data_IF_588538578278
#
_entry.id   IF_588538578278
#
_cell.length_a   1.000
_cell.length_b   1.000
_cell.length_c   1.000
_cell.angle_alpha   90.00
_cell.angle_beta   90.00
_cell.angle_gamma   90.00
#
_symmetry.space_group_name_H-M   'P 1'
#
loop_
_entity.id
_entity.type
_entity.pdbx_description
1 polymer ?
#
# COMPACT_ATOMS: atom_id res chain seq x y z
N UNK A 1 26.69 11.53 -47.57
CA UNK A 1 26.43 11.67 -46.49
C UNK A 1 26.29 10.83 -46.13
N UNK A 2 27.13 9.54 -45.16
CA UNK A 2 26.50 7.88 -45.35
C UNK A 2 25.99 8.14 -43.77
N UNK A 3 24.45 6.74 -43.97
CA UNK A 3 23.24 7.26 -42.94
C UNK A 3 24.50 6.22 -42.03
N UNK A 4 24.12 6.99 -40.43
CA UNK A 4 24.41 6.21 -39.19
C UNK A 4 23.47 5.00 -39.09
N UNK A 5 24.47 4.40 -38.49
CA UNK A 5 23.29 2.70 -38.08
C UNK A 5 23.07 3.17 -37.22
N UNK A 6 21.55 2.62 -37.23
CA UNK A 6 20.66 2.35 -35.76
C UNK A 6 21.23 1.13 -35.19
N UNK A 7 21.76 1.18 -33.90
CA UNK A 7 22.30 0.40 -33.22
C UNK A 7 21.04 -0.32 -32.68
N UNK A 8 20.07 -1.14 -33.29
CA UNK A 8 19.47 -1.88 -32.43
C UNK A 8 19.77 -2.28 -30.99
N UNK A 9 19.77 -1.85 -30.13
CA UNK A 9 19.71 -2.20 -28.36
C UNK A 9 18.33 -3.68 -28.47
N UNK A 10 19.41 -5.03 -28.58
CA UNK A 10 18.74 -6.07 -28.27
C UNK A 10 18.19 -5.82 -26.61
N UNK A 11 16.94 -5.89 -26.84
CA UNK A 11 16.67 -5.96 -25.14
C UNK A 11 17.19 -7.12 -24.07
N UNK A 12 17.92 -6.24 -23.51
CA UNK A 12 18.89 -7.36 -22.53
C UNK A 12 17.24 -7.55 -21.40
N UNK A 13 17.16 -8.89 -21.34
CA UNK A 13 16.24 -9.30 -20.28
C UNK A 13 16.19 -8.50 -18.68
N UNK A 14 15.32 -8.60 -18.29
CA UNK A 14 15.50 -7.34 -17.06
C UNK A 14 15.85 -8.72 -16.15
N UNK A 15 17.10 -8.41 -15.04
CA UNK A 15 17.30 -9.37 -14.20
C UNK A 15 16.70 -8.84 -12.91
N UNK A 16 15.63 -9.52 -12.02
CA UNK A 16 15.05 -9.46 -11.06
C UNK A 16 16.22 -10.61 -10.40
N UNK A 17 16.97 -10.16 -8.99
CA UNK A 17 17.40 -10.16 -8.31
C UNK A 17 16.88 -10.15 -6.68
N UNK A 18 16.26 -11.01 -6.28
CA UNK A 18 15.72 -11.23 -4.52
C UNK A 18 17.25 -11.05 -3.38
N UNK A 19 17.07 -10.39 -2.55
CA UNK A 19 18.01 -10.25 -1.96
C UNK A 19 17.61 -10.44 -0.35
N UNK A 20 17.92 -11.57 0.25
CA UNK A 20 17.73 -11.93 1.85
C UNK A 20 18.56 -11.63 2.90
N UNK A 21 17.85 -10.69 3.56
CA UNK A 21 19.16 -10.21 4.93
C UNK A 21 18.45 -10.37 5.83
N UNK A 22 19.19 -10.29 6.74
CA UNK A 22 18.74 -10.00 8.54
C UNK A 22 17.41 -8.73 8.25
N UNK A 23 16.56 -9.20 9.51
CA UNK A 23 15.22 -8.20 8.94
C UNK A 23 15.73 -6.72 10.04
N UNK A 24 16.66 -6.95 11.07
CA UNK A 24 16.97 -5.49 12.10
C UNK A 24 18.44 -4.76 11.16
N UNK A 25 18.96 -5.48 10.85
CA UNK A 25 20.90 -5.23 10.34
C UNK A 25 20.71 -4.91 9.33
N UNK A 26 20.02 -5.32 8.32
CA UNK A 26 19.91 -5.22 7.08
C UNK A 26 21.30 -5.86 6.04
N UNK A 27 21.87 -6.92 7.31
CA UNK A 27 22.99 -7.45 6.30
C UNK A 27 22.48 -8.49 5.70
N UNK A 28 23.16 -9.09 4.69
CA UNK A 28 23.23 -9.69 3.10
C UNK A 28 23.01 -11.30 3.97
N UNK A 29 22.26 -12.25 3.86
CA UNK A 29 22.38 -13.86 4.10
C UNK A 29 22.62 -14.07 2.79
N UNK A 30 21.87 -14.28 1.80
CA UNK A 30 21.93 -14.91 0.79
C UNK A 30 20.84 -14.41 -0.40
N UNK A 31 21.40 -14.72 -1.66
CA UNK A 31 20.42 -14.38 -3.10
C UNK A 31 19.91 -15.80 -3.61
N UNK A 32 19.22 -15.85 -3.57
CA UNK A 32 18.55 -17.43 -4.29
C UNK A 32 17.71 -16.91 -5.37
N UNK A 33 18.01 -18.22 -6.61
CA UNK A 33 17.11 -18.18 -7.72
C UNK A 33 15.66 -18.02 -7.77
N UNK A 34 14.72 -17.23 -8.16
CA UNK A 34 13.46 -17.28 -8.06
C UNK A 34 12.94 -17.50 -9.21
N UNK A 35 11.44 -18.12 -9.09
CA UNK A 35 10.91 -19.27 -10.09
C UNK A 35 9.36 -18.22 -9.67
N UNK A 36 8.29 -18.17 -10.44
CA UNK A 36 6.65 -17.73 -10.58
C UNK A 36 7.04 -16.66 -9.78
N UNK A 37 7.99 -15.75 -9.59
CA UNK A 37 7.88 -14.17 -8.81
C UNK A 37 6.51 -13.68 -9.06
N UNK A 38 5.47 -13.19 -7.97
CA UNK A 38 4.45 -11.99 -8.44
C UNK A 38 5.10 -11.03 -7.49
N UNK A 39 4.61 -9.70 -7.42
CA UNK A 39 5.02 -9.03 -6.58
C UNK A 39 3.70 -7.56 -6.57
N UNK A 40 3.42 -7.26 -5.93
CA UNK A 40 2.69 -5.99 -5.25
C UNK A 40 3.22 -5.08 -4.63
N UNK A 41 2.29 -3.67 -4.23
CA UNK A 41 2.34 -2.20 -3.56
C UNK A 41 1.41 -1.39 -3.94
N UNK A 42 0.95 -0.73 -2.30
CA UNK A 42 -0.19 -0.01 -2.87
C UNK A 42 0.18 1.22 -1.65
N UNK A 43 -0.86 2.08 -2.10
CA UNK A 43 -1.21 3.44 -0.69
C UNK A 43 -2.09 2.70 0.20
N UNK A 44 -1.91 3.11 1.05
CA UNK A 44 -3.13 2.62 2.14
C UNK A 44 -3.44 1.24 2.84
N UNK A 45 -2.51 0.22 1.79
CA UNK A 45 -2.52 -1.07 2.02
C UNK A 45 -0.94 -1.77 1.95
N UNK A 46 -0.99 -2.81 2.92
CA UNK A 46 0.40 -3.37 2.55
C UNK A 46 0.41 -4.82 1.67
N UNK A 47 1.71 -4.24 0.21
CA UNK A 47 1.89 -5.59 -0.72
C UNK A 47 2.25 -6.41 -0.20
N UNK A 48 2.51 -7.21 -1.08
CA UNK A 48 2.82 -8.87 -1.15
C UNK A 48 3.52 -9.64 -2.29
N UNK A 49 4.29 -9.92 -1.68
CA UNK A 49 5.31 -10.93 -2.61
C UNK A 49 5.31 -12.45 -2.44
N UNK A 50 5.13 -13.10 -3.66
CA UNK A 50 4.65 -14.62 -3.57
C UNK A 50 5.93 -15.23 -4.94
N UNK A 51 6.86 -15.96 -4.43
CA UNK A 51 7.72 -16.50 -5.36
C UNK A 51 8.09 -18.29 -4.58
N UNK A 52 8.77 -19.06 -5.42
CA UNK A 52 9.17 -20.21 -5.38
C UNK A 52 11.07 -20.06 -5.81
N UNK A 53 12.03 -20.69 -4.35
CA UNK A 53 12.90 -21.15 -4.90
C UNK A 53 13.06 -23.10 -5.24
N UNK A 54 13.51 -22.96 -6.10
CA UNK A 54 13.41 -24.57 -7.23
C UNK A 54 14.80 -25.36 -5.66
N UNK A 55 14.91 -26.22 -5.81
CA UNK A 55 15.78 -26.66 -4.86
C UNK A 55 16.28 -28.53 -5.54
N UNK A 56 17.28 -28.19 -6.45
CA UNK A 56 17.84 -29.00 -7.57
C UNK A 56 19.23 -29.81 -6.43
N UNK A 57 19.44 -29.13 -5.54
CA UNK A 57 20.55 -30.17 -4.89
C UNK A 57 20.45 -29.58 -3.67
N UNK A 58 20.96 -30.25 -2.46
CA UNK A 58 21.65 -30.12 -0.95
C UNK A 58 22.39 -28.80 -0.91
N UNK A 59 23.30 -28.04 -1.29
CA UNK A 59 23.81 -26.77 -0.88
C UNK A 59 23.10 -26.15 -1.37
N UNK A 60 21.91 -25.62 -2.12
CA UNK A 60 20.70 -24.43 -2.35
C UNK A 60 20.03 -25.01 -1.30
N UNK A 61 19.35 -26.40 -1.09
CA UNK A 61 18.94 -26.21 0.28
C UNK A 61 19.11 -25.71 1.27
N UNK A 62 20.43 -26.21 1.76
CA UNK A 62 20.96 -25.71 2.95
C UNK A 62 20.99 -24.00 3.17
N UNK A 63 21.01 -23.57 2.01
CA UNK A 63 21.10 -21.79 1.65
C UNK A 63 19.57 -21.60 1.64
N UNK A 64 18.62 -21.73 1.28
CA UNK A 64 17.86 -21.71 1.18
C UNK A 64 16.72 -21.83 2.80
N UNK A 65 17.20 -23.16 3.35
CA UNK A 65 16.81 -23.22 4.74
C UNK A 65 17.30 -22.10 5.90
N UNK A 66 18.64 -21.52 5.23
CA UNK A 66 19.08 -20.37 6.25
C UNK A 66 18.53 -19.20 6.15
N UNK A 67 18.74 -18.65 4.82
CA UNK A 67 18.16 -17.31 4.58
C UNK A 67 16.77 -17.35 4.25
N UNK A 68 15.84 -18.29 4.09
CA UNK A 68 14.34 -18.25 4.39
C UNK A 68 13.34 -18.76 5.62
N UNK A 69 14.14 -17.46 7.10
CA UNK A 69 13.36 -17.37 8.21
C UNK A 69 12.18 -16.91 8.43
N UNK A 70 11.02 -17.28 8.48
CA UNK A 70 9.73 -16.36 8.44
C UNK A 70 9.75 -15.23 10.08
N UNK A 71 9.42 -14.25 9.60
CA UNK A 71 9.58 -13.34 10.66
C UNK A 71 10.50 -12.51 11.27
N UNK A 72 12.00 -13.22 10.31
CA UNK A 72 13.43 -12.96 10.56
C UNK A 72 13.99 -12.16 9.66
N UNK A 73 13.56 -12.64 8.84
CA UNK A 73 14.47 -12.29 6.70
C UNK A 73 13.76 -11.32 6.28
N UNK A 74 14.20 -10.05 5.74
CA UNK A 74 13.43 -9.03 4.82
C UNK A 74 14.03 -9.66 3.36
N UNK A 75 12.95 -9.45 2.68
CA UNK A 75 13.33 -9.71 1.45
C UNK A 75 13.29 -8.31 0.27
N UNK A 76 14.24 -8.26 -0.21
CA UNK A 76 14.51 -7.09 -1.43
C UNK A 76 14.53 -7.45 -2.82
N UNK A 77 13.84 -7.27 -3.37
CA UNK A 77 13.40 -7.28 -4.72
C UNK A 77 14.56 -6.24 -5.53
N UNK A 78 15.37 -6.42 -6.26
CA UNK A 78 16.10 -5.79 -7.32
C UNK A 78 15.47 -5.61 -9.09
N UNK A 79 15.59 -4.95 -10.01
CA UNK A 79 15.47 -5.13 -10.90
C UNK A 79 16.24 -4.06 -11.45
N UNK A 80 17.45 -4.34 -11.87
CA UNK A 80 18.68 -4.00 -13.13
C UNK A 80 19.05 -3.07 -11.48
N UNK A 81 19.53 -3.56 -10.55
CA UNK A 81 20.01 -2.64 -9.32
C UNK A 81 19.39 -1.99 -8.64
N UNK A 82 18.09 -1.58 -9.28
CA UNK A 82 17.53 -0.46 -8.62
C UNK A 82 16.73 -1.77 -7.50
N UNK A 83 16.51 -0.94 -6.29
CA UNK A 83 15.64 -1.67 -5.35
C UNK A 83 14.01 -1.25 -5.76
N UNK A 84 13.01 -1.96 -6.50
CA UNK A 84 11.60 -2.25 -6.71
C UNK A 84 10.37 -2.63 -5.33
N UNK A 85 11.15 -3.64 -4.58
CA UNK A 85 10.17 -3.86 -4.02
C UNK A 85 11.13 -4.41 -2.72
N UNK A 86 10.47 -4.43 -1.61
CA UNK A 86 10.84 -5.09 0.09
C UNK A 86 9.76 -5.07 1.07
N UNK A 87 10.10 -5.92 1.94
CA UNK A 87 9.23 -6.73 2.65
C UNK A 87 9.79 -7.77 3.95
N UNK A 88 8.91 -8.15 4.69
CA UNK A 88 9.14 -9.26 5.72
C UNK A 88 8.43 -10.24 5.02
N UNK A 89 9.69 -11.69 5.15
CA UNK A 89 9.21 -12.97 4.98
C UNK A 89 8.26 -13.59 5.83
N UNK A 90 7.22 -13.90 5.73
CA UNK A 90 6.36 -14.09 7.12
C UNK A 90 5.40 -15.55 6.59
N UNK A 91 5.82 -16.28 5.34
CA UNK A 91 5.16 -17.30 5.17
C UNK A 91 6.21 -18.46 4.24
N UNK A 92 6.97 -19.72 4.86
CA UNK A 92 7.86 -21.16 4.14
C UNK A 92 7.12 -21.95 3.99
N UNK A 93 6.95 -22.61 2.76
CA UNK A 93 6.16 -23.85 2.03
C UNK A 93 6.95 -24.66 1.51
N UNK A 94 7.87 -25.36 2.61
CA UNK A 94 9.19 -26.77 1.58
C UNK A 94 8.12 -28.05 0.97
N UNK A 95 8.31 -27.97 -0.02
CA UNK A 95 7.04 -28.81 -0.96
C UNK A 95 8.47 -29.74 -1.80
N UNK A 96 7.58 -31.06 -2.52
CA UNK A 96 7.93 -32.13 -3.08
C UNK A 96 6.90 -32.64 -4.22
N UNK A 97 7.04 -32.61 -5.16
CA UNK A 97 6.31 -33.18 -6.46
C UNK A 97 6.34 -34.80 -6.60
N UNK A 98 5.47 -35.35 -7.13
CA UNK A 98 5.80 -36.83 -7.20
C UNK A 98 7.00 -37.57 -8.02
N UNK A 99 7.57 -36.60 -8.51
CA UNK A 99 8.85 -37.12 -9.09
C UNK A 99 9.89 -36.63 -8.11
N UNK A 100 9.59 -36.22 -7.07
CA UNK A 100 10.94 -35.59 -5.99
C UNK A 100 11.48 -34.69 -5.87
N UNK A 101 10.87 -33.73 -6.73
CA UNK A 101 11.54 -32.23 -6.66
C UNK A 101 11.27 -31.55 -6.02
N UNK A 102 12.27 -31.24 -4.92
CA UNK A 102 12.19 -30.24 -3.84
C UNK A 102 11.95 -28.97 -4.08
N UNK A 103 11.19 -27.68 -3.98
CA UNK A 103 10.78 -26.83 -4.11
C UNK A 103 10.70 -25.69 -2.82
N UNK A 104 10.80 -24.38 -2.29
CA UNK A 104 10.21 -23.55 -1.02
C UNK A 104 9.22 -22.33 -2.17
N UNK A 105 7.91 -22.72 -1.83
CA UNK A 105 6.90 -21.07 -2.05
C UNK A 105 7.48 -20.55 -0.77
N UNK A 106 7.47 -19.41 -0.71
CA UNK A 106 7.35 -18.25 0.18
C UNK A 106 6.40 -16.82 0.47
N UNK A 107 6.06 -16.31 1.07
CA UNK A 107 5.25 -14.94 0.80
C UNK A 107 5.98 -14.23 1.89
N UNK A 108 5.99 -12.82 1.56
CA UNK A 108 6.15 -11.80 2.17
C UNK A 108 5.56 -10.40 1.64
N UNK A 109 5.08 -9.60 3.19
CA UNK A 109 4.52 -8.82 2.99
C UNK A 109 5.16 -7.34 3.14
N UNK A 110 4.88 -6.12 2.46
CA UNK A 110 5.66 -4.97 2.61
C UNK A 110 6.13 -4.32 3.83
N UNK A 111 7.32 -3.43 4.07
CA UNK A 111 7.64 -3.77 5.64
C UNK A 111 6.69 -2.97 6.65
N UNK A 112 5.44 -2.20 6.21
CA UNK A 112 4.52 -1.83 7.15
C UNK A 112 3.50 -2.98 7.49
N UNK A 113 3.97 -4.03 6.82
CA UNK A 113 3.22 -5.46 7.30
C UNK A 113 3.44 -5.99 9.24
N UNK A 114 5.02 -5.22 8.98
CA UNK A 114 5.42 -5.00 10.68
C UNK A 114 4.83 -4.87 11.86
N UNK A 115 4.26 -3.71 11.02
CA UNK A 115 3.67 -2.85 12.06
C UNK A 115 2.28 -3.62 12.42
N UNK A 116 1.34 -4.83 12.04
CA UNK A 116 0.57 -5.24 12.37
C UNK A 116 0.99 -6.20 13.82
N UNK A 117 1.90 -6.50 13.66
CA UNK A 117 3.00 -7.70 14.67
C UNK A 117 3.15 -6.23 16.32
N UNK A 118 3.12 -5.09 16.20
CA UNK A 118 3.59 -4.57 17.17
C UNK A 118 2.27 -3.61 17.74
N UNK A 119 2.29 -3.87 18.85
CA UNK A 119 1.47 -2.91 20.31
C UNK A 119 1.69 -1.64 20.40
N UNK A 120 0.89 -0.87 20.54
CA UNK A 120 0.78 0.10 21.69
C UNK A 120 0.93 -0.77 23.17
N UNK A 121 2.80 -0.02 23.97
CA UNK A 121 3.07 -0.76 24.85
C UNK A 121 2.79 -0.16 26.27
N UNK A 122 2.89 1.29 25.53
CA UNK A 122 2.39 2.31 26.94
C UNK A 122 1.63 3.46 26.56
N UNK A 123 0.43 4.17 27.11
CA UNK A 123 -0.14 5.13 26.86
C UNK A 123 0.05 5.87 26.06
N UNK A 124 -0.52 6.33 25.23
CA UNK A 124 -0.11 7.93 24.25
C UNK A 124 -0.68 8.74 24.17
N UNK A 125 -0.07 9.41 24.56
CA UNK A 125 -1.53 10.71 24.68
C UNK A 125 -0.44 11.85 23.96
N UNK A 126 -1.40 12.66 22.77
CA UNK A 126 -0.89 13.77 22.30
C UNK A 126 -1.92 15.22 22.12
N UNK A 127 -1.45 16.33 22.32
CA UNK A 127 -2.33 17.92 22.39
C UNK A 127 -1.85 18.21 21.06
N UNK A 128 -2.70 18.77 20.18
CA UNK A 128 -2.18 19.71 19.60
C UNK A 128 -1.08 19.27 18.51
N UNK A 129 -0.63 17.80 18.81
CA UNK A 129 0.58 18.24 18.14
C UNK A 129 0.26 17.84 16.10
N UNK A 130 1.21 17.97 15.17
CA UNK A 130 1.08 17.65 13.87
C UNK A 130 0.53 16.39 13.52
N UNK A 131 -0.32 16.04 12.31
CA UNK A 131 -0.11 14.37 12.27
C UNK A 131 0.22 13.76 11.57
N UNK A 132 1.80 14.45 10.83
CA UNK A 132 3.01 13.47 10.57
C UNK A 132 3.51 13.28 11.93
N UNK A 133 3.49 14.12 12.61
CA UNK A 133 4.49 14.13 13.83
C UNK A 133 3.57 12.53 14.75
N UNK A 134 2.65 12.84 14.93
CA UNK A 134 1.71 11.58 15.56
C UNK A 134 1.69 10.47 14.34
N UNK A 135 1.92 10.05 13.71
CA UNK A 135 2.43 8.93 12.80
C UNK A 135 3.84 9.05 13.34
N UNK A 136 4.73 9.51 13.11
CA UNK A 136 6.23 9.50 13.62
C UNK A 136 6.35 8.92 14.62
N UNK A 137 5.93 9.63 15.74
CA UNK A 137 5.78 8.95 17.36
C UNK A 137 5.42 7.66 17.36
N UNK A 138 4.41 7.11 16.25
CA UNK A 138 4.11 5.63 16.98
C UNK A 138 5.11 5.09 16.26
N UNK A 139 5.23 4.97 15.17
CA UNK A 139 6.63 4.42 14.23
C UNK A 139 7.71 4.12 15.41
N UNK A 140 8.01 5.42 15.87
CA UNK A 140 9.20 5.27 16.82
C UNK A 140 8.91 4.93 17.73
N UNK A 141 7.86 4.78 18.47
CA UNK A 141 7.73 3.71 19.82
C UNK A 141 7.15 2.43 19.10
N UNK A 142 7.23 2.09 18.44
CA UNK A 142 6.94 0.51 17.67
C UNK A 142 8.97 0.21 17.86
N UNK A 143 9.82 0.99 17.32
CA UNK A 143 11.29 0.75 17.04
C UNK A 143 11.74 0.77 18.30
N UNK A 144 11.96 1.65 19.03
CA UNK A 144 12.83 2.03 20.26
C UNK A 144 11.57 0.60 21.31
N UNK A 145 11.14 -0.02 21.39
CA UNK A 145 11.12 -1.36 22.00
C UNK A 145 12.25 -2.25 21.50
N UNK A 146 12.68 -2.78 22.67
CA UNK A 146 13.45 -4.15 22.36
C UNK A 146 13.48 -4.86 21.32
N UNK A 147 14.66 -4.55 20.17
CA UNK A 147 13.88 -5.64 19.11
C UNK A 147 13.31 -5.27 17.82
N UNK A 148 12.04 -3.90 18.14
CA UNK A 148 11.46 -3.58 17.34
C UNK A 148 12.33 -2.55 15.76
N UNK A 149 12.73 -2.06 16.02
CA UNK A 149 14.17 -1.41 15.32
C UNK A 149 14.35 -2.18 14.21
N UNK A 150 13.56 -2.23 12.98
CA UNK A 150 13.98 -2.74 11.99
C UNK A 150 14.70 -1.48 10.61
N UNK A 151 14.93 -0.70 10.81
CA UNK A 151 15.66 0.65 10.08
C UNK A 151 14.57 1.08 9.50
N UNK A 152 13.26 1.77 9.72
CA UNK A 152 12.34 2.42 9.31
C UNK A 152 12.72 3.99 9.39
N UNK A 153 13.16 4.64 8.32
CA UNK A 153 13.27 6.03 8.43
C UNK A 153 12.42 6.97 8.40
N UNK A 154 12.64 8.02 9.35
CA UNK A 154 11.57 8.54 9.26
C UNK A 154 11.77 10.01 8.68
N UNK A 155 10.92 10.58 8.19
CA UNK A 155 10.85 12.13 7.24
C UNK A 155 10.48 13.14 8.65
N UNK A 156 10.49 14.58 8.00
CA UNK A 156 10.62 15.97 8.97
C UNK A 156 10.03 16.67 8.73
N UNK A 157 8.81 16.82 7.26
CA UNK A 157 7.83 17.28 6.91
C UNK A 157 6.82 17.61 7.76
N UNK A 158 5.87 18.39 7.51
CA UNK A 158 4.76 18.78 7.99
C UNK A 158 3.78 18.73 7.74
N UNK A 159 2.48 18.49 8.43
CA UNK A 159 1.00 18.51 7.30
C UNK A 159 0.21 19.79 7.38
N UNK A 160 0.27 20.30 8.57
CA UNK A 160 -0.11 21.45 9.32
C UNK A 160 -1.35 21.61 9.81
N UNK A 161 -1.71 20.31 9.90
CA UNK A 161 -3.07 19.77 10.44
C UNK A 161 -2.86 19.41 12.17
N UNK A 162 -3.32 19.96 12.60
CA UNK A 162 -2.92 19.84 14.75
C UNK A 162 -3.80 18.67 15.18
N UNK A 163 -3.25 18.21 15.95
CA UNK A 163 -4.97 16.59 16.54
C UNK A 163 -4.53 16.35 17.89
N UNK A 164 -5.54 16.65 18.73
CA UNK A 164 -5.39 15.92 20.06
C UNK A 164 -5.73 14.65 19.90
N UNK A 165 -4.72 13.33 20.60
CA UNK A 165 -4.91 12.23 20.96
C UNK A 165 -4.96 10.98 21.69
N UNK A 166 -5.65 10.48 22.40
CA UNK A 166 -5.01 9.36 23.32
C UNK A 166 -5.48 7.78 23.22
N UNK A 167 -4.19 7.44 23.38
CA UNK A 167 -4.86 5.67 23.43
C UNK A 167 -4.26 4.82 24.35
N UNK A 168 -4.87 4.54 25.16
CA UNK A 168 -4.97 3.82 25.90
C UNK A 168 -4.15 2.00 25.57
N UNK A 169 -2.64 2.33 26.29
CA UNK A 169 -2.00 0.70 26.21
C UNK A 169 -3.27 -0.42 26.45
N UNK A 170 -3.68 -0.65 27.36
CA UNK A 170 -4.24 -1.56 27.94
C UNK A 170 -5.33 -1.62 26.66
N UNK A 171 -5.82 -0.92 25.81
CA UNK A 171 -6.36 -1.50 24.46
C UNK A 171 -5.81 -2.63 23.45
N UNK A 172 -4.82 -2.64 24.15
CA UNK A 172 -3.63 -3.20 23.07
C UNK A 172 -3.57 -3.48 21.38
N UNK A 173 -4.20 -2.21 20.67
CA UNK A 173 -3.90 -1.61 19.50
C UNK A 173 -2.79 -2.31 18.84
N UNK A 174 -3.19 -2.08 16.81
CA UNK A 174 -1.69 -2.65 17.06
C UNK A 174 -1.37 -1.36 16.22
N UNK A 175 -0.11 -1.33 16.11
CA UNK A 175 0.39 -0.01 15.51
C UNK A 175 0.09 0.70 14.10
N UNK A 176 0.10 -0.42 13.01
CA UNK A 176 -1.11 -0.25 11.99
C UNK A 176 -2.05 0.36 11.97
N UNK A 177 -3.34 -0.14 12.94
CA UNK A 177 -4.38 0.29 13.34
C UNK A 177 -4.68 1.64 13.55
N UNK A 178 -3.53 1.75 14.58
CA UNK A 178 -3.38 3.62 14.85
C UNK A 178 -3.14 4.64 14.20
N UNK A 179 -2.28 3.86 12.94
CA UNK A 179 -1.64 5.05 12.08
C UNK A 179 -2.88 4.93 11.21
N UNK A 180 -3.55 3.96 10.28
CA UNK A 180 -5.08 3.85 10.00
C UNK A 180 -5.76 4.65 10.80
N UNK A 181 -6.62 4.78 12.06
CA UNK A 181 -6.83 5.47 12.57
C UNK A 181 -6.87 6.61 12.23
N UNK A 182 -5.72 7.41 13.01
CA UNK A 182 -5.60 8.50 12.84
C UNK A 182 -5.86 9.18 11.20
N UNK A 183 -4.61 8.38 10.11
CA UNK A 183 -4.79 8.93 8.82
C UNK A 183 -6.58 9.02 8.16
N UNK A 184 -7.57 8.02 9.29
CA UNK A 184 -8.81 8.61 8.52
C UNK A 184 -9.70 9.65 8.98
N UNK A 185 -9.07 10.11 9.47
CA UNK A 185 -9.41 11.58 10.26
C UNK A 185 -9.76 12.41 9.14
N UNK A 186 -10.93 13.40 9.25
CA UNK A 186 -11.30 14.82 8.19
C UNK A 186 -10.30 15.22 8.21
N UNK A 187 -9.67 15.77 6.74
CA UNK A 187 -8.32 16.28 6.79
C UNK A 187 -7.28 15.53 7.08
N UNK A 188 -6.96 14.15 7.20
CA UNK A 188 -6.47 13.21 6.94
C UNK A 188 -5.14 12.98 6.29
N UNK A 189 -4.98 11.58 6.23
CA UNK A 189 -3.19 12.09 5.60
C UNK A 189 -3.39 10.15 5.16
N UNK A 190 -2.29 10.12 4.06
CA UNK A 190 -2.01 9.03 3.16
C UNK A 190 -0.48 8.56 3.96
N UNK A 191 -0.04 6.92 4.00
CA UNK A 191 0.93 6.87 4.33
C UNK A 191 1.51 5.47 4.13
N UNK A 192 2.61 5.52 3.54
CA UNK A 192 3.18 3.95 3.42
C UNK A 192 4.38 3.34 3.80
N UNK A 193 5.54 2.57 3.76
CA UNK A 193 6.57 2.35 3.97
C UNK A 193 7.15 2.23 2.43
N UNK A 194 7.59 3.37 1.96
CA UNK A 194 8.54 3.37 0.52
C UNK A 194 10.16 2.91 0.50
N UNK A 195 10.11 1.19 -0.47
CA UNK A 195 11.34 1.48 -0.38
C UNK A 195 12.27 1.93 -1.39
N UNK A 196 13.75 2.23 -1.55
CA UNK A 196 14.47 2.62 -2.46
C UNK A 196 15.79 2.50 -2.03
N UNK A 197 16.43 3.07 -3.16
CA UNK A 197 18.14 3.12 -2.85
C UNK A 197 18.62 4.44 -2.36
N UNK A 198 19.38 4.94 -1.44
CA UNK A 198 19.43 6.08 -0.97
C UNK A 198 21.23 6.76 -1.81
N UNK A 199 20.95 7.81 -1.57
CA UNK A 199 22.70 8.40 -2.30
C UNK A 199 23.33 7.49 -2.12
N UNK A 200 23.85 6.94 -1.22
CA UNK A 200 24.69 6.24 -0.24
C UNK A 200 25.04 4.74 -0.86
N UNK A 201 24.02 4.44 -1.78
CA UNK A 201 23.56 3.18 -2.38
C UNK A 201 23.17 2.31 -1.60
N UNK A 202 22.77 2.26 -0.26
CA UNK A 202 21.83 1.38 0.54
C UNK A 202 20.26 1.51 0.40
N UNK A 203 20.44 0.12 1.02
CA UNK A 203 18.51 -0.32 0.66
C UNK A 203 18.41 0.36 1.83
N UNK A 204 17.36 0.97 1.90
CA UNK A 204 16.46 2.18 2.75
C UNK A 204 14.77 2.01 2.94
N UNK A 205 14.10 2.32 3.69
CA UNK A 205 12.91 2.23 4.17
C UNK A 205 12.22 3.45 4.56
N UNK A 206 11.63 3.93 4.17
CA UNK A 206 11.10 5.02 4.60
C UNK A 206 9.49 5.27 5.10
N UNK A 207 9.21 6.05 6.33
CA UNK A 207 7.73 6.22 6.65
C UNK A 207 7.69 7.46 5.23
N UNK A 208 6.77 7.46 4.04
CA UNK A 208 6.75 8.71 3.50
C UNK A 208 4.56 8.62 4.47
N UNK A 209 4.86 10.20 4.25
CA UNK A 209 3.39 10.69 4.64
C UNK A 209 3.22 11.78 2.90
N UNK A 210 2.22 11.92 3.51
CA UNK A 210 1.56 12.64 2.30
C UNK A 210 -0.02 13.60 2.51
N UNK A 211 -0.44 14.50 2.76
CA UNK A 211 -1.69 15.21 2.86
C UNK A 211 -1.82 15.71 1.89
N UNK A 212 -3.77 16.22 1.69
CA UNK A 212 -4.72 14.82 2.05
C UNK A 212 -3.95 13.71 1.16
N UNK A 213 -2.75 13.98 0.32
CA UNK A 213 -2.79 12.78 -0.63
C UNK A 213 -0.92 12.77 -0.77
N UNK A 214 -0.47 11.41 -0.91
CA UNK A 214 1.12 11.17 -1.63
C UNK A 214 0.62 11.49 -2.34
N UNK A 215 1.79 12.17 -3.52
CA UNK A 215 2.05 12.54 -4.59
C UNK A 215 3.28 12.12 -5.13
N UNK A 216 2.96 11.88 -6.05
CA UNK A 216 4.34 11.21 -7.11
C UNK A 216 5.14 12.07 -8.00
N UNK A 217 5.67 11.59 -9.08
CA UNK A 217 5.97 12.62 -10.25
C UNK A 217 5.31 13.56 -10.37
N UNK A 218 6.11 14.47 -10.65
CA UNK A 218 4.63 16.13 -11.03
C UNK A 218 4.36 16.08 -12.38
N UNK A 219 4.85 15.12 -13.26
CA UNK A 219 4.55 15.02 -14.44
C UNK A 219 3.57 13.93 -14.77
N UNK A 220 2.61 14.19 -15.43
CA UNK A 220 1.62 13.13 -15.97
C UNK A 220 2.27 12.04 -16.78
N UNK A 221 2.02 10.73 -16.61
CA UNK A 221 2.44 9.24 -17.17
C UNK A 221 1.62 8.92 -18.10
N UNK A 222 1.61 9.36 -19.46
CA UNK A 222 0.76 9.25 -20.56
C UNK A 222 0.41 7.62 -21.19
N UNK A 223 -0.38 7.50 -21.08
CA UNK A 223 -0.87 6.19 -21.76
C UNK A 223 -2.11 6.27 -22.60
N UNK A 224 -1.67 5.61 -23.54
CA UNK A 224 -2.65 5.16 -24.68
C UNK A 224 -2.95 3.61 -24.80
N UNK A 225 -4.38 3.57 -24.96
CA UNK A 225 -4.96 2.23 -25.82
C UNK A 225 -5.97 2.52 -27.05
N UNK A 226 -4.95 1.79 -28.00
CA UNK A 226 -4.63 1.03 -28.60
C UNK A 226 -3.02 1.83 -28.40
N UNK A 227 -1.77 0.81 -27.63
CA UNK A 227 -0.46 1.46 -27.46
C UNK A 227 0.22 0.80 -26.39
N UNK A 228 0.68 1.67 -25.61
CA UNK A 228 1.75 1.28 -23.99
C UNK A 228 0.29 0.49 -23.12
N UNK A 229 -0.90 0.59 -23.07
CA UNK A 229 -1.65 -0.16 -22.34
C UNK A 229 -2.77 -1.71 -23.36
N UNK A 230 -2.09 -2.72 -22.70
CA UNK A 230 -2.17 -4.53 -23.03
C UNK A 230 -3.87 -4.24 -23.05
N UNK A 231 -4.38 -3.64 -21.86
CA UNK A 231 -5.73 -4.63 -21.15
C UNK A 231 -5.92 -3.38 -20.14
N UNK A 232 -7.27 -2.48 -20.40
CA UNK A 232 -7.93 -1.96 -19.43
C UNK A 232 -9.11 -3.32 -18.95
N UNK A 233 -9.76 -2.45 -17.30
CA UNK A 233 -10.93 -2.52 -16.77
C UNK A 233 -11.48 -1.34 -15.97
N UNK A 234 -12.43 -1.02 -16.39
CA UNK A 234 -13.05 0.27 -15.71
C UNK A 234 -14.25 -0.06 -14.93
N UNK A 235 -14.23 -0.45 -13.81
CA UNK A 235 -15.61 -1.15 -13.69
C UNK A 235 -16.04 0.27 -12.62
N UNK A 236 -17.28 0.24 -12.93
CA UNK A 236 -18.49 1.07 -12.25
C UNK A 236 -19.10 0.49 -11.07
N UNK A 237 -19.12 0.59 -10.08
CA UNK A 237 -19.77 -0.95 -8.69
C UNK A 237 -20.14 0.42 -7.98
N UNK A 238 -22.05 0.60 -8.06
CA UNK A 238 -22.63 1.52 -6.84
C UNK A 238 -23.28 0.69 -5.35
N UNK A 239 -22.68 -0.95 -5.02
CA UNK A 239 -23.19 -1.66 -4.16
C UNK A 239 -22.79 -1.02 -3.28
N UNK A 240 -21.54 0.00 -3.02
CA UNK A 240 -20.87 0.29 -1.57
C UNK A 240 -21.29 2.00 -1.61
N UNK A 241 -21.76 2.03 -2.66
CA UNK A 241 -22.21 3.95 -3.02
C UNK A 241 -23.44 4.19 -1.59
N UNK A 242 -23.11 5.66 -0.99
CA UNK A 242 -24.11 5.72 -0.21
C UNK A 242 -24.29 7.52 -0.61
N UNK A 243 -25.75 8.01 -0.13
CA UNK A 243 -25.63 9.63 -0.09
C UNK A 243 -26.28 9.66 1.62
N UNK A 244 -26.36 8.93 2.13
CA UNK A 244 -26.34 9.16 3.87
C UNK A 244 -25.59 8.23 4.49
N UNK A 245 -25.11 8.43 5.54
CA UNK A 245 -23.89 8.19 6.44
C UNK A 245 -24.64 7.96 7.80
N UNK A 246 -24.98 6.88 8.80
CA UNK A 246 -25.35 6.65 9.98
C UNK A 246 -23.78 5.81 10.95
N UNK A 247 -23.10 6.72 11.47
CA UNK A 247 -22.28 6.48 12.27
C UNK A 247 -22.42 6.09 13.74
N UNK A 248 -21.98 5.07 14.64
CA UNK A 248 -22.48 4.65 15.71
C UNK A 248 -20.54 5.12 16.32
N UNK A 249 -20.87 5.67 17.88
CA UNK A 249 -19.62 5.72 18.73
C UNK A 249 -20.26 5.04 20.16
N UNK A 250 -19.32 5.07 21.42
CA UNK A 250 -19.48 4.66 22.74
C UNK A 250 -20.14 5.83 23.02
N UNK A 251 -20.84 4.79 24.00
CA UNK A 251 -22.10 5.93 24.97
C UNK A 251 -21.34 6.73 25.37
N UNK A 252 -21.53 8.04 25.65
CA UNK A 252 -21.06 9.19 26.35
C UNK A 252 -21.71 8.94 27.92
N UNK A 253 -22.45 8.12 28.28
CA UNK A 253 -22.92 8.06 29.61
C UNK A 253 -22.05 7.08 29.99
N UNK A 254 -21.59 8.02 31.81
CA UNK A 254 -20.55 7.69 32.67
C UNK A 254 -20.77 6.72 33.39
N UNK A 255 -22.87 7.09 33.81
CA UNK A 255 -23.06 6.69 34.82
C UNK A 255 -24.36 4.85 34.25
N UNK A 256 -23.81 4.36 35.33
CA UNK A 256 -23.69 2.97 35.23
C UNK A 256 -25.63 2.70 35.74
N UNK A 257 -26.26 3.75 36.13
CA UNK A 257 -27.58 3.12 36.89
C UNK A 257 -28.60 3.93 35.64
N UNK A 258 -28.22 4.66 34.43
CA UNK A 258 -28.81 4.86 33.55
C UNK A 258 -28.83 4.41 31.99
N UNK A 259 -29.57 4.04 31.45
CA UNK A 259 -29.95 3.63 29.99
C UNK A 259 -28.94 3.88 29.19
N UNK A 260 -27.80 3.19 28.82
CA UNK A 260 -26.74 3.24 27.85
C UNK A 260 -27.06 3.41 26.17
N UNK A 261 -27.66 4.96 26.15
CA UNK A 261 -27.79 4.54 24.44
C UNK A 261 -26.27 5.22 23.99
N UNK A 262 -25.96 4.30 22.57
CA UNK A 262 -24.56 4.90 22.15
C UNK A 262 -24.95 5.83 21.17
N UNK A 263 -23.53 6.83 21.08
CA UNK A 263 -23.44 7.83 20.79
C UNK A 263 -24.24 7.75 19.09
N UNK A 264 -25.13 8.29 18.14
CA UNK A 264 -25.16 7.91 16.92
C UNK A 264 -25.30 9.21 16.21
N UNK A 265 -24.56 9.53 14.88
CA UNK A 265 -24.72 10.94 14.14
C UNK A 265 -25.06 10.19 12.68
N UNK A 266 -25.82 11.09 12.03
CA UNK A 266 -26.10 11.17 11.08
C UNK A 266 -26.00 12.28 10.05
N UNK A 267 -25.42 11.93 8.87
CA UNK A 267 -25.06 13.23 7.66
C UNK A 267 -25.58 12.51 5.95
N UNK A 268 -25.88 13.69 5.61
CA UNK A 268 -26.60 13.06 4.33
C UNK A 268 -25.98 13.97 3.07
N UNK A 269 -25.95 13.71 1.72
CA UNK A 269 -25.64 14.61 0.58
C UNK A 269 -27.26 14.99 -0.04
N UNK A 270 -27.24 16.21 0.73
CA UNK A 270 -28.38 17.18 0.14
C UNK A 270 -28.88 17.51 -0.92
N UNK A 271 -27.69 17.96 -1.35
CA UNK A 271 -27.49 17.92 -3.08
C UNK A 271 -28.06 16.48 -3.85
N UNK A 272 -27.24 15.17 -3.87
CA UNK A 272 -27.71 14.32 -4.38
C UNK A 272 -28.93 13.86 -4.31
N UNK A 273 -29.93 13.81 -3.47
CA UNK A 273 -30.97 13.65 -2.71
C UNK A 273 -32.23 14.35 -3.86
N UNK A 274 -31.35 15.71 -3.38
CA UNK A 274 -32.32 17.20 -4.31
C UNK A 274 -32.10 17.17 -6.02
N UNK A 275 -31.20 16.06 -6.08
CA UNK A 275 -30.96 15.67 -7.87
C UNK A 275 -31.70 14.68 -7.85
N UNK A 276 -31.96 13.53 -7.41
CA UNK A 276 -33.42 12.70 -7.85
C UNK A 276 -32.38 11.24 -7.37
N UNK A 277 -31.37 11.36 -6.79
CA UNK A 277 -30.39 9.98 -6.96
C UNK A 277 -31.65 9.53 -5.44
N UNK A 278 -31.71 7.95 -5.56
CA UNK A 278 -32.13 7.10 -4.61
C UNK A 278 -31.41 7.13 -3.43
N UNK A 279 -32.29 7.35 -2.20
CA UNK A 279 -31.78 7.67 -0.94
C UNK A 279 -31.25 5.82 -0.57
N UNK A 280 -29.46 5.97 -0.36
CA UNK A 280 -28.69 5.10 -0.05
C UNK A 280 -27.64 5.20 1.08
N UNK A 281 -27.89 4.13 2.22
CA UNK A 281 -27.85 4.26 3.70
C UNK A 281 -26.81 3.49 3.82
N UNK A 282 -25.82 4.03 4.71
CA UNK A 282 -24.46 3.17 4.76
C UNK A 282 -24.00 3.46 6.26
N UNK A 283 -23.69 2.63 6.86
CA UNK A 283 -23.58 2.57 8.76
C UNK A 283 -21.61 2.11 8.75
N UNK A 284 -21.48 2.91 9.99
CA UNK A 284 -19.99 2.46 10.66
C UNK A 284 -20.72 2.52 12.08
N UNK A 285 -19.42 1.33 12.49
CA UNK A 285 -19.11 1.49 14.11
C UNK A 285 -17.99 2.09 14.77
N UNK A 286 -17.89 2.35 15.85
CA UNK A 286 -16.55 3.84 16.14
C UNK A 286 -16.28 3.01 17.59
N UNK A 287 -15.81 1.99 17.75
CA UNK A 287 -15.46 2.03 19.48
C UNK A 287 -14.26 2.95 20.06
N UNK A 288 -14.59 3.09 20.86
CA UNK A 288 -13.85 4.13 21.77
C UNK A 288 -14.11 5.54 21.75
N UNK A 289 -14.46 5.98 20.66
CA UNK A 289 -15.51 7.24 20.15
C UNK A 289 -16.89 7.81 20.80
N UNK A 290 -16.49 8.53 22.05
CA UNK A 290 -17.96 9.00 22.65
C UNK A 290 -17.78 10.25 22.87
N UNK A 291 -17.08 10.85 22.02
CA UNK A 291 -17.23 12.45 21.02
C UNK A 291 -17.73 13.07 19.84
N UNK A 292 -19.15 13.34 20.20
CA UNK A 292 -19.93 13.49 18.97
C UNK A 292 -19.13 14.37 17.46
N UNK A 293 -18.33 14.93 18.03
CA UNK A 293 -17.86 16.35 16.86
C UNK A 293 -16.82 15.77 15.92
N UNK A 294 -15.84 14.34 16.98
CA UNK A 294 -14.59 13.09 16.06
C UNK A 294 -15.89 11.94 15.07
N UNK A 295 -16.85 11.96 15.59
CA UNK A 295 -17.98 10.82 15.27
C UNK A 295 -18.43 11.13 14.08
N UNK A 296 -18.58 12.57 14.21
CA UNK A 296 -19.40 13.27 12.87
C UNK A 296 -18.15 13.63 11.94
N UNK A 297 -17.23 14.01 12.10
CA UNK A 297 -16.35 14.09 11.43
C UNK A 297 -15.77 13.16 10.23
N UNK A 298 -15.80 11.87 11.08
CA UNK A 298 -15.67 10.14 10.90
C UNK A 298 -16.76 9.76 9.75
N UNK A 299 -17.84 9.81 9.99
CA UNK A 299 -19.05 9.79 9.30
C UNK A 299 -19.21 10.92 8.29
N UNK A 300 -18.77 12.13 8.20
CA UNK A 300 -18.32 13.08 7.24
C UNK A 300 -17.27 12.23 6.00
N UNK A 301 -16.09 11.68 6.33
CA UNK A 301 -15.14 11.28 6.01
C UNK A 301 -15.23 10.05 4.65
N UNK A 302 -16.60 9.42 5.66
CA UNK A 302 -16.98 7.96 5.21
C UNK A 302 -18.10 8.22 4.02
N UNK A 303 -19.02 9.23 4.23
CA UNK A 303 -20.06 9.57 2.86
C UNK A 303 -18.92 10.23 1.85
N UNK A 304 -18.37 10.92 2.30
CA UNK A 304 -17.51 11.79 0.93
C UNK A 304 -16.52 10.62 0.06
N UNK A 305 -16.49 9.57 0.55
CA UNK A 305 -15.77 8.49 0.08
C UNK A 305 -16.58 7.62 -0.73
N UNK A 306 -17.72 7.47 -0.03
CA UNK A 306 -18.63 6.59 -0.50
C UNK A 306 -19.97 7.14 -1.32
N UNK A 307 -19.98 8.37 -1.82
CA UNK A 307 -20.70 9.62 -2.31
C UNK A 307 -21.38 8.69 -3.84
N UNK A 308 -20.03 8.64 -4.59
CA UNK A 308 -20.09 7.84 -6.38
C UNK A 308 -19.38 6.34 -5.77
N UNK A 309 -20.34 6.08 -6.99
CA UNK A 309 -19.88 4.76 -7.45
C UNK A 309 -18.63 4.26 -7.64
N UNK A 310 -17.93 3.16 -6.74
CA UNK A 310 -16.53 2.89 -7.03
C UNK A 310 -16.22 2.94 -8.36
N UNK A 311 -14.90 3.68 -8.43
CA UNK A 311 -14.11 3.12 -9.77
C UNK A 311 -12.29 2.71 -9.49
N UNK A 312 -12.31 2.01 -9.17
CA UNK A 312 -10.85 1.49 -9.49
C UNK A 312 -10.28 0.85 -10.93
N UNK A 313 -9.81 1.61 -11.33
CA UNK A 313 -9.02 1.37 -12.86
C UNK A 313 -8.33 0.30 -12.63
N UNK A 314 -7.99 -0.64 -13.68
CA UNK A 314 -6.75 -1.88 -13.40
C UNK A 314 -6.40 -1.26 -14.79
N UNK A 315 -4.79 -0.90 -15.25
CA UNK A 315 -4.26 -0.76 -16.49
C UNK A 315 -3.64 -1.96 -16.72
N UNK A 316 -2.82 -2.68 -17.83
CA UNK A 316 -2.23 -3.58 -18.08
C UNK A 316 -0.83 -2.86 -18.82
N UNK A 317 0.07 -2.26 -18.20
CA UNK A 317 1.01 -2.07 -19.66
C UNK A 317 2.19 -2.93 -19.90
N UNK A 318 3.08 -2.98 -20.71
CA UNK A 318 4.03 -3.53 -20.52
C UNK A 318 5.34 -2.82 -19.71
N UNK A 319 5.96 -3.73 -19.10
CA UNK A 319 6.88 -2.87 -18.36
C UNK A 319 8.24 -2.06 -19.59
N UNK A 320 7.96 -0.89 -19.48
CA UNK A 320 9.38 -0.32 -20.13
C UNK A 320 10.09 0.86 -19.15
N UNK A 321 11.07 1.54 -19.09
CA UNK A 321 12.08 2.41 -18.33
C UNK A 321 11.15 3.35 -17.55
N UNK A 322 9.81 3.35 -18.35
CA UNK A 322 9.11 4.54 -17.39
C UNK A 322 8.18 4.02 -16.46
N UNK A 323 7.98 3.00 -16.51
CA UNK A 323 7.23 2.14 -15.33
C UNK A 323 7.89 2.03 -14.05
N UNK A 324 7.73 2.53 -12.65
CA UNK A 324 8.39 1.72 -11.85
C UNK A 324 7.68 2.06 -10.48
N UNK A 325 8.11 1.65 -9.35
CA UNK A 325 7.42 1.92 -8.15
C UNK A 325 7.66 3.20 -7.60
N UNK A 326 8.23 4.48 -8.34
CA UNK A 326 8.03 5.12 -7.86
C UNK A 326 6.43 6.26 -8.66
N UNK A 327 6.06 5.28 -9.23
CA UNK A 327 4.94 6.25 -9.65
C UNK A 327 3.48 5.92 -8.55
N UNK A 328 3.62 5.30 -7.57
CA UNK A 328 2.83 4.95 -6.90
C UNK A 328 2.76 6.73 -6.40
N UNK A 329 1.20 7.32 -6.02
CA UNK A 329 0.64 8.58 -6.12
C UNK A 329 1.05 9.67 -6.83
N UNK A 330 1.83 8.86 -8.12
CA UNK A 330 1.65 10.12 -9.47
C UNK A 330 0.47 9.89 -10.40
N UNK A 331 0.05 10.95 -11.17
CA UNK A 331 -0.66 11.51 -11.93
C UNK A 331 -0.35 10.19 -13.30
N UNK A 332 -1.53 9.33 -14.12
CA UNK A 332 -1.40 8.74 -14.99
C UNK A 332 -2.71 9.83 -16.00
N UNK A 333 -1.86 10.00 -17.30
CA UNK A 333 -3.10 10.64 -18.08
C UNK A 333 -3.86 9.22 -19.10
N UNK A 334 -4.70 8.87 -18.94
CA UNK A 334 -5.55 7.47 -19.78
C UNK A 334 -6.23 8.18 -20.62
N UNK A 335 -5.70 7.72 -22.22
CA UNK A 335 -6.65 8.14 -23.09
C UNK A 335 -6.75 6.70 -24.28
N UNK A 336 -8.36 6.14 -23.67
CA UNK A 336 -9.04 5.32 -24.84
C UNK A 336 -9.66 5.72 -26.07
N UNK A 337 -9.31 4.90 -26.84
CA UNK A 337 -10.21 4.65 -28.20
C UNK A 337 -9.84 3.58 -29.01
N UNK A 338 -11.59 2.86 -28.69
CA UNK A 338 -11.91 1.75 -29.25
C UNK A 338 -13.75 1.90 -29.28
N UNK A 339 -14.19 0.46 -29.49
CA UNK A 339 -15.36 0.34 -29.57
C UNK A 339 -16.52 1.16 -28.63
N UNK A 340 -16.08 0.62 -27.22
CA UNK A 340 -16.56 1.57 -26.00
C UNK A 340 -16.43 2.64 -25.87
N UNK A 341 -14.98 3.24 -26.05
CA UNK A 341 -14.72 4.86 -26.24
C UNK A 341 -14.73 5.23 -27.44
N UNK A 342 -15.50 5.61 -28.22
CA UNK A 342 -15.91 6.00 -29.76
C UNK A 342 -15.14 7.43 -29.83
N UNK A 343 -15.31 7.85 -28.99
CA UNK A 343 -15.21 9.93 -28.56
C UNK A 343 -13.69 9.90 -27.47
N UNK A 344 -12.39 10.70 -28.24
CA UNK A 344 -11.27 10.31 -27.21
C UNK A 344 -11.61 11.12 -26.08
N UNK A 345 -11.53 10.11 -25.05
CA UNK A 345 -11.77 10.78 -24.16
C UNK A 345 -10.28 10.83 -23.45
N UNK A 346 -9.92 11.75 -22.54
CA UNK A 346 -8.51 11.68 -21.66
C UNK A 346 -9.08 11.74 -20.24
N UNK A 347 -8.66 10.61 -19.59
CA UNK A 347 -9.34 10.62 -18.23
C UNK A 347 -7.82 10.87 -17.28
N UNK A 348 -7.98 11.21 -16.41
CA UNK A 348 -6.59 11.73 -15.15
C UNK A 348 -6.88 10.71 -14.19
N UNK A 349 -6.28 9.99 -13.57
CA UNK A 349 -6.26 9.40 -12.95
C UNK A 349 -5.05 9.31 -11.67
N UNK A 350 -5.16 8.96 -9.95
CA UNK A 350 -3.61 8.69 -9.21
C UNK A 350 -3.52 7.24 -9.27
N UNK A 351 -2.20 7.05 -10.03
CA UNK A 351 -1.54 5.26 -9.21
C UNK A 351 -1.70 5.36 -7.87
N UNK A 352 -2.42 3.95 -7.32
CA UNK A 352 -2.76 3.85 -6.20
C UNK A 352 -2.42 2.23 -6.08
N UNK A 353 -1.97 1.73 -6.78
CA UNK A 353 -1.26 0.15 -6.75
C UNK A 353 -0.45 -0.13 -7.96
N UNK A 354 0.44 -0.89 -7.67
CA UNK A 354 1.26 -1.85 -8.70
C UNK A 354 1.32 -3.33 -8.45
N UNK A 355 1.11 -3.55 -9.43
CA UNK A 355 1.57 -5.42 -9.62
C UNK A 355 2.37 -5.54 -10.51
N UNK A 356 3.32 -6.46 -10.19
CA UNK A 356 4.18 -6.95 -11.59
C UNK A 356 4.54 -8.39 -11.43
N UNK A 357 4.43 -8.94 -12.52
CA UNK A 357 5.07 -10.11 -12.63
C UNK A 357 6.39 -10.01 -13.70
N UNK A 358 7.45 -10.60 -12.95
CA UNK A 358 8.54 -10.52 -13.61
C UNK A 358 8.51 -11.33 -14.86
N UNK A 359 9.79 -11.56 -16.07
CA UNK A 359 9.13 -12.25 -17.07
C UNK A 359 9.44 -13.74 -17.02
N UNK A 360 8.34 -14.97 -17.26
CA UNK A 360 8.35 -16.02 -17.43
C UNK A 360 8.82 -16.64 -18.83
N UNK A 361 9.02 -17.47 -19.10
CA UNK A 361 9.50 -18.70 -20.17
C UNK A 361 8.52 -18.39 -20.80
N UNK A 362 8.45 -17.62 -21.89
CA UNK A 362 6.90 -17.27 -23.17
C UNK A 362 5.83 -16.34 -22.74
N UNK A 363 6.30 -15.80 -21.74
CA UNK A 363 5.88 -14.22 -21.46
C UNK A 363 6.33 -13.16 -20.87
N UNK A 364 6.05 -11.83 -21.25
CA UNK A 364 7.15 -10.64 -21.69
C UNK A 364 6.49 -10.24 -19.88
N UNK A 365 7.29 -9.41 -19.71
CA UNK A 365 7.21 -8.99 -18.49
C UNK A 365 6.09 -7.58 -18.27
N UNK A 366 4.97 -7.82 -17.38
CA UNK A 366 4.44 -6.38 -17.13
C UNK A 366 3.57 -6.14 -15.60
N UNK A 367 2.85 -5.19 -15.73
CA UNK A 367 2.52 -4.24 -14.86
C UNK A 367 1.18 -4.40 -14.82
N UNK A 368 0.33 -4.28 -13.66
CA UNK A 368 -0.95 -4.05 -13.56
C UNK A 368 -0.83 -2.81 -13.12
N UNK A 369 -1.15 -1.20 -13.31
CA UNK A 369 -1.52 -0.18 -12.34
C UNK A 369 -2.97 -0.29 -11.97
N UNK A 370 -3.10 0.02 -10.53
CA UNK A 370 -4.54 0.01 -9.78
C UNK A 370 -4.40 1.85 -9.74
N UNK A 371 -5.63 1.99 -10.30
CA UNK A 371 -5.78 3.47 -10.32
C UNK A 371 -7.12 4.36 -9.53
N UNK A 372 -7.26 5.45 -8.87
CA UNK A 372 -7.99 5.96 -8.54
C UNK A 372 -8.71 7.35 -9.33
N UNK A 373 -9.59 7.79 -9.12
CA UNK A 373 -10.16 9.09 -9.81
C UNK A 373 -9.43 10.23 -9.15
N UNK A 374 -9.19 11.33 -9.89
CA UNK A 374 -9.16 12.58 -9.06
C UNK A 374 -9.80 13.49 -9.23
#
# INVERSE_FOLDING_TARGET
MPASPRTAYAPLTPVYRAVFCDLRTDQVIDVLPLTDTKFDDYIGKAGSLSATVPLPDAALAARARTALVPGRTAVWLERDGDVWWGGVLWTRTPSSDERGRIQVEFQAGTFDSYLDHRILAHDFTATAVDQFDLARMLVAHAQEQPGGDIGIQLGSEVSGIARSVSFAASGLARIRELLDQIAQFDDGFEWRLRCYRDADGRRAKRLQLGHPLISGSAEDLVLDHPGQVLTYSLPADSTVQADVWVARGDSPNADQAEESQPLTVLVESPEDLAAGWPRLEATSDHSGVSDETVLRSLAQAQLARQRMPEVIPEITVRLDGRISPALLGANVRLRLRDLWHQEPREERYRVVGLAVEPPQRAKAETATLYLEGM
#
